data_IF_249679897134
#
_entry.id   IF_249679897134
#
_cell.length_a   1.000
_cell.length_b   1.000
_cell.length_c   1.000
_cell.angle_alpha   90.00
_cell.angle_beta   90.00
_cell.angle_gamma   90.00
#
_symmetry.space_group_name_H-M   'P 1'
#
loop_
_entity.id
_entity.type
_entity.pdbx_description
1 polymer ?
#
# COMPACT_ATOMS: atom_id res chain seq x y z
N UNK A 1 8.33 -9.42 0.09
CA UNK A 1 6.79 -9.24 -0.40
C UNK A 1 6.75 -9.42 1.30
N UNK A 2 5.60 -8.75 1.71
CA UNK A 2 5.44 -8.54 2.84
C UNK A 2 4.28 -9.47 3.15
N UNK A 3 4.12 -10.09 4.10
CA UNK A 3 3.20 -11.35 4.37
C UNK A 3 1.91 -11.06 5.35
N UNK A 4 2.47 -9.66 6.28
CA UNK A 4 1.40 -9.15 7.02
C UNK A 4 1.55 -7.34 6.86
N UNK A 5 0.65 -7.33 7.75
CA UNK A 5 0.98 -5.65 7.66
C UNK A 5 1.87 -5.00 8.63
N UNK A 6 2.30 -6.03 9.65
CA UNK A 6 3.65 -5.90 10.59
C UNK A 6 5.20 -5.84 9.47
N UNK A 7 5.01 -6.92 9.07
CA UNK A 7 5.99 -6.74 8.48
C UNK A 7 6.56 -5.68 7.40
N UNK A 8 5.52 -5.00 6.91
CA UNK A 8 5.61 -3.87 6.02
C UNK A 8 5.97 -2.90 6.66
N UNK A 9 5.56 -2.50 8.01
CA UNK A 9 6.09 -1.55 8.89
C UNK A 9 6.92 -1.78 9.65
N UNK A 10 7.94 -2.50 9.95
CA UNK A 10 8.89 -2.93 10.54
C UNK A 10 10.24 -3.31 9.28
N UNK A 11 9.56 -3.56 8.15
CA UNK A 11 10.45 -3.34 6.71
C UNK A 11 11.33 -2.10 6.41
N UNK A 12 12.82 -2.11 6.76
CA UNK A 12 12.84 -0.65 6.92
C UNK A 12 13.54 -0.14 5.51
N UNK A 13 13.12 -1.20 4.44
CA UNK A 13 13.10 -0.71 2.99
C UNK A 13 12.26 -0.15 2.27
N UNK A 14 11.20 0.31 3.34
CA UNK A 14 9.33 0.74 3.14
C UNK A 14 9.64 2.24 3.85
N UNK A 15 9.77 3.45 2.88
CA UNK A 15 10.20 4.64 3.48
C UNK A 15 8.67 5.41 3.61
N UNK A 16 8.55 6.56 3.88
CA UNK A 16 7.61 7.41 4.29
C UNK A 16 6.17 6.60 4.50
N UNK A 17 6.54 5.43 5.45
CA UNK A 17 5.62 4.80 6.00
C UNK A 17 4.15 5.47 6.69
N UNK A 18 3.10 5.27 6.98
CA UNK A 18 1.94 5.59 7.62
C UNK A 18 0.65 4.83 7.85
N UNK A 19 -0.10 4.24 8.63
CA UNK A 19 -0.74 3.81 9.33
C UNK A 19 -2.27 4.46 8.71
N UNK A 20 -3.34 3.81 8.16
CA UNK A 20 -4.37 3.95 7.40
C UNK A 20 -5.78 2.70 8.01
N UNK A 21 -6.74 3.17 7.95
CA UNK A 21 -7.87 2.09 8.11
C UNK A 21 -8.59 1.95 6.85
N UNK A 22 -9.14 1.10 6.05
CA UNK A 22 -9.06 0.75 4.63
C UNK A 22 -10.71 -0.15 5.21
N UNK A 23 -11.89 0.26 5.21
CA UNK A 23 -13.02 -0.14 5.53
C UNK A 23 -12.53 -1.11 6.69
N UNK A 24 -12.58 -0.39 7.76
CA UNK A 24 -12.24 -1.04 9.13
C UNK A 24 -11.20 -1.96 9.47
N UNK A 25 -10.29 -2.21 8.37
CA UNK A 25 -8.80 -2.92 8.44
C UNK A 25 -8.00 -2.10 8.55
N UNK A 26 -7.20 -3.01 9.16
CA UNK A 26 -5.34 -2.06 9.31
C UNK A 26 -4.96 -2.24 8.12
N UNK A 27 -4.24 -1.48 8.02
CA UNK A 27 -3.38 -0.94 6.58
C UNK A 27 -2.23 -0.08 6.71
N UNK A 28 -1.12 -0.25 6.35
CA UNK A 28 -0.09 0.41 5.95
C UNK A 28 0.93 1.03 4.77
N UNK A 29 0.58 2.06 4.55
CA UNK A 29 1.16 2.94 3.21
C UNK A 29 2.83 3.14 3.21
N UNK A 30 3.60 2.66 2.22
CA UNK A 30 4.62 3.14 2.27
C UNK A 30 5.48 3.31 0.67
N UNK A 31 6.46 3.80 0.58
CA UNK A 31 7.33 3.91 -0.41
C UNK A 31 8.47 2.91 -0.57
N UNK A 32 9.01 2.41 -1.93
CA UNK A 32 10.24 1.44 -1.80
C UNK A 32 11.14 2.11 -1.80
N UNK A 33 12.49 2.58 -1.25
CA UNK A 33 13.89 3.02 -1.81
C UNK A 33 14.72 2.49 -2.68
N UNK A 34 13.84 1.26 -3.47
CA UNK A 34 14.27 0.34 -4.43
C UNK A 34 14.30 1.18 -6.12
N UNK A 35 13.65 2.15 -6.31
CA UNK A 35 13.35 2.61 -7.78
C UNK A 35 13.56 3.60 -7.91
N UNK A 36 14.95 4.27 -8.13
CA UNK A 36 15.37 5.40 -8.86
C UNK A 36 14.41 5.56 -9.92
N UNK A 37 13.98 4.94 -10.60
CA UNK A 37 13.11 4.85 -12.13
C UNK A 37 11.98 4.84 -12.04
N UNK A 38 11.16 4.83 -11.00
CA UNK A 38 9.67 4.63 -10.47
C UNK A 38 9.69 5.33 -9.48
N UNK A 39 8.49 6.28 -9.59
CA UNK A 39 8.10 6.75 -8.00
C UNK A 39 6.69 5.61 -7.59
N UNK A 40 6.50 5.03 -6.45
CA UNK A 40 5.97 3.97 -6.41
C UNK A 40 4.59 4.53 -4.96
N UNK A 41 3.97 3.81 -4.82
CA UNK A 41 3.20 3.62 -3.79
C UNK A 41 2.53 2.38 -3.31
N UNK A 42 2.51 2.08 -1.70
CA UNK A 42 1.94 0.93 -1.90
C UNK A 42 1.15 0.86 -0.74
N UNK A 43 0.39 -0.07 -0.55
CA UNK A 43 -0.91 -0.15 0.57
C UNK A 43 -1.09 -1.46 1.05
N UNK A 44 -0.40 -1.83 2.14
CA UNK A 44 -0.64 -2.90 2.65
C UNK A 44 -1.87 -3.37 3.71
N UNK A 45 -2.90 -4.33 3.22
CA UNK A 45 -4.16 -4.24 3.47
C UNK A 45 -4.28 -5.29 4.56
N UNK A 46 -4.57 -5.36 5.71
CA UNK A 46 -4.98 -6.65 6.54
C UNK A 46 -6.00 -7.17 5.87
N UNK A 47 -5.61 -8.55 5.82
CA UNK A 47 -6.67 -10.03 5.30
C UNK A 47 -6.45 -11.54 5.51
N UNK A 48 -7.44 -11.81 6.99
CA UNK A 48 -6.83 -13.17 7.26
C UNK A 48 -7.15 -14.06 6.24
N UNK A 49 -6.03 -15.17 6.48
CA UNK A 49 -4.95 -15.09 6.54
C UNK A 49 -3.53 -14.87 6.39
N UNK A 50 -3.76 -13.78 5.42
CA UNK A 50 -2.43 -12.71 5.17
C UNK A 50 -2.38 -11.53 4.59
N UNK A 51 -2.30 -10.84 3.52
CA UNK A 51 -2.54 -9.63 3.13
C UNK A 51 -2.69 -9.13 1.93
N UNK A 52 -3.17 -8.34 1.54
CA UNK A 52 -3.14 -7.75 0.24
C UNK A 52 -2.93 -5.80 -0.15
N UNK A 53 -1.68 -6.63 -1.03
CA UNK A 53 -0.38 -5.01 -1.29
C UNK A 53 -1.56 -4.47 -2.47
N UNK A 54 -1.51 -3.55 -2.78
CA UNK A 54 -1.91 -2.26 -3.46
C UNK A 54 -0.65 -1.81 -3.91
N UNK A 55 -0.62 -1.31 -5.18
CA UNK A 55 0.67 -0.62 -5.44
C UNK A 55 0.18 0.20 -6.69
N UNK A 56 1.04 1.07 -6.88
CA UNK A 56 0.95 2.46 -8.24
C UNK A 56 2.41 2.31 -8.41
N UNK A 57 2.59 2.28 -9.84
CA UNK A 57 4.24 2.81 -10.45
C UNK A 57 4.23 3.31 -11.42
N UNK A 58 4.36 5.15 -11.04
CA UNK A 58 4.39 6.34 -11.50
C UNK A 58 5.65 6.35 -12.37
N UNK A 59 5.60 5.74 -13.69
CA UNK A 59 7.06 5.50 -14.97
C UNK A 59 7.11 7.46 -14.88
N UNK A 60 6.86 8.13 -14.93
CA UNK A 60 7.67 9.57 -15.16
C UNK A 60 7.96 10.33 -14.18
N UNK A 61 9.13 10.14 -13.68
CA UNK A 61 10.00 10.82 -12.38
C UNK A 61 10.16 12.27 -12.96
N UNK A 62 10.60 12.95 -11.57
CA UNK A 62 10.96 14.19 -11.58
C UNK A 62 9.76 15.63 -12.19
N UNK A 63 8.32 15.19 -12.03
CA UNK A 63 7.68 15.81 -12.75
C UNK A 63 6.60 16.40 -10.98
N UNK A 64 7.25 15.41 -10.29
CA UNK A 64 6.52 15.89 -8.60
C UNK A 64 5.18 15.21 -8.46
N UNK A 65 4.40 14.58 -9.36
CA UNK A 65 3.37 13.59 -8.93
C UNK A 65 3.78 12.85 -7.78
N UNK A 66 3.09 12.69 -6.92
CA UNK A 66 2.77 11.79 -5.68
C UNK A 66 1.80 10.83 -6.39
N UNK A 67 2.26 9.58 -6.62
CA UNK A 67 1.08 8.34 -6.65
C UNK A 67 0.26 7.87 -5.78
N UNK A 68 0.38 8.13 -4.35
CA UNK A 68 -0.01 7.87 -3.18
C UNK A 68 -1.58 8.21 -3.60
N UNK A 69 -2.01 9.57 -3.89
CA UNK A 69 -3.90 9.79 -3.85
C UNK A 69 -4.41 8.77 -5.25
N UNK A 70 -3.26 8.63 -5.80
CA UNK A 70 -4.25 7.46 -6.86
C UNK A 70 -4.12 6.76 -6.41
N UNK A 71 -3.55 6.05 -5.73
CA UNK A 71 -3.87 4.09 -5.01
C UNK A 71 -4.84 4.74 -4.34
N UNK A 72 -4.82 5.41 -3.55
CA UNK A 72 -6.03 5.85 -2.41
C UNK A 72 -7.37 5.58 -3.14
N UNK A 73 -7.70 6.66 -3.83
CA UNK A 73 -8.82 6.76 -4.94
C UNK A 73 -9.02 5.04 -5.20
N UNK A 74 -8.16 4.63 -5.90
CA UNK A 74 -8.49 3.39 -6.39
C UNK A 74 -8.77 2.14 -5.18
N UNK A 75 -8.16 2.38 -4.69
CA UNK A 75 -8.56 1.35 -3.23
C UNK A 75 -10.14 1.75 -2.64
N UNK A 76 -10.22 3.10 -2.96
CA UNK A 76 -11.98 3.07 -2.32
C UNK A 76 -13.05 2.70 -3.52
N UNK A 77 -12.34 2.63 -4.40
CA UNK A 77 -13.34 1.92 -5.35
C UNK A 77 -13.32 0.44 -5.36
N UNK A 78 -12.56 -0.10 -4.88
CA UNK A 78 -12.32 -1.95 -4.73
C UNK A 78 -12.47 -2.62 -3.92
N UNK A 79 -12.69 -1.17 -2.45
CA UNK A 79 -12.34 -2.29 -1.32
C UNK A 79 -13.35 -3.42 -0.59
N UNK A 80 -14.79 -2.73 -1.50
CA UNK A 80 -15.96 -3.66 -1.11
C UNK A 80 -15.56 -5.71 -1.97
N UNK A 81 -14.58 -5.35 -3.16
CA UNK A 81 -14.42 -6.70 -3.74
C UNK A 81 -13.88 -7.63 -2.88
N UNK A 82 -12.83 -6.59 -1.63
CA UNK A 82 -12.11 -7.50 -0.74
C UNK A 82 -12.72 -8.93 -0.39
N UNK A 83 -12.14 -10.27 -0.20
CA UNK A 83 -12.50 -11.40 0.70
C UNK A 83 -13.40 -10.82 2.18
N UNK A 84 -14.47 -10.97 2.52
CA UNK A 84 -14.67 -10.95 3.34
C UNK A 84 -13.80 -11.44 4.54
N UNK A 85 -13.54 -10.68 5.80
CA UNK A 85 -12.72 -11.13 7.05
C UNK A 85 -13.78 -12.39 7.35
N UNK A 86 -13.28 -13.87 7.20
CA UNK A 86 -13.68 -14.78 8.31
C UNK A 86 -13.37 -14.72 9.30
N UNK A 87 -13.90 -14.16 10.62
CA UNK A 87 -13.96 -14.06 11.76
C UNK A 87 -13.51 -15.40 12.44
#
# INVERSE_FOLDING_TARGET
>A
MNRTVEEARENPSNVEGRDLDVDGRDAFQYKTEVARSVNDCNVAVDLPPGVVVFTVNYMHVDDGVDPCPILLEHIDDVKSALPATTK
#
